data_IF_753735836197
#
_entry.id   IF_753735836197
#
_cell.length_a   1.000
_cell.length_b   1.000
_cell.length_c   1.000
_cell.angle_alpha   90.00
_cell.angle_beta   90.00
_cell.angle_gamma   90.00
#
_symmetry.space_group_name_H-M   'P 1'
#
loop_
_entity.id
_entity.type
_entity.pdbx_description
1 polymer ?
#
# COMPACT_ATOMS: atom_id res chain seq x y z
N UNK A 1 -16.25 39.81 7.71
CA UNK A 1 -15.04 39.74 6.91
C UNK A 1 -15.43 38.12 7.19
N UNK A 2 -15.74 37.47 6.61
CA UNK A 2 -15.96 35.93 6.21
C UNK A 2 -14.70 35.68 5.72
N UNK A 3 -13.92 34.63 7.26
CA UNK A 3 -12.49 33.87 6.71
C UNK A 3 -13.37 32.51 5.78
N UNK A 4 -13.05 32.79 4.65
CA UNK A 4 -12.89 31.69 3.52
C UNK A 4 -11.92 30.44 4.42
N UNK A 5 -12.63 29.45 4.86
CA UNK A 5 -11.54 28.54 6.01
C UNK A 5 -11.24 27.73 4.34
N UNK A 6 -9.94 28.05 3.99
CA UNK A 6 -9.32 26.66 3.23
C UNK A 6 -9.50 25.44 3.20
N UNK A 7 -10.54 24.53 2.80
CA UNK A 7 -10.99 23.00 3.19
C UNK A 7 -9.26 22.53 2.78
N UNK A 8 -8.67 21.98 3.67
CA UNK A 8 -7.59 21.15 2.82
C UNK A 8 -8.52 19.85 2.20
N UNK A 9 -7.78 19.53 0.96
CA UNK A 9 -8.10 18.85 -0.12
C UNK A 9 -8.16 17.04 1.12
N UNK A 10 -9.31 16.86 1.03
CA UNK A 10 -10.08 15.38 1.63
C UNK A 10 -8.87 14.58 0.89
N UNK A 11 -8.59 13.96 2.70
CA UNK A 11 -7.16 12.61 2.85
C UNK A 11 -7.98 11.32 1.55
N UNK A 12 -7.23 10.99 1.16
CA UNK A 12 -7.46 9.58 0.80
C UNK A 12 -8.73 8.37 1.37
N UNK A 13 -7.84 8.49 2.73
CA UNK A 13 -9.11 8.01 3.78
C UNK A 13 -10.21 8.63 4.05
N UNK A 14 -10.67 9.66 3.64
CA UNK A 14 -11.75 10.43 3.78
C UNK A 14 -12.69 10.61 3.14
N UNK A 15 -13.26 9.30 2.20
CA UNK A 15 -14.28 9.20 1.53
C UNK A 15 -16.08 9.72 2.20
N UNK A 16 -15.64 9.45 3.49
CA UNK A 16 -17.07 9.40 3.86
C UNK A 16 -18.06 10.62 3.21
N UNK A 17 -19.30 10.61 3.14
CA UNK A 17 -20.29 11.30 2.45
C UNK A 17 -20.16 12.27 1.59
N UNK A 18 -19.71 11.40 0.29
CA UNK A 18 -19.40 11.41 -0.82
C UNK A 18 -20.61 10.58 -1.33
N UNK A 19 -20.96 10.90 -2.82
CA UNK A 19 -22.26 9.85 -3.49
C UNK A 19 -21.80 8.77 -3.88
N UNK A 20 -21.73 7.56 -3.13
CA UNK A 20 -21.30 6.46 -3.50
C UNK A 20 -22.66 5.80 -4.73
N UNK A 21 -22.14 5.08 -5.76
CA UNK A 21 -22.92 4.17 -6.49
C UNK A 21 -23.06 3.34 -6.30
N UNK A 22 -24.13 2.22 -5.83
CA UNK A 22 -24.27 0.89 -5.38
C UNK A 22 -23.15 0.11 -6.27
N UNK A 23 -22.53 -0.55 -5.59
CA UNK A 23 -21.69 -1.80 -6.20
C UNK A 23 -22.27 -2.84 -5.97
N UNK A 24 -21.80 -3.88 -6.89
CA UNK A 24 -22.07 -5.13 -6.72
C UNK A 24 -20.91 -5.74 -5.79
N UNK A 25 -21.13 -6.25 -4.44
CA UNK A 25 -20.10 -6.97 -3.80
C UNK A 25 -19.88 -8.29 -4.38
N UNK A 26 -18.47 -8.32 -5.04
CA UNK A 26 -18.15 -9.73 -5.24
C UNK A 26 -17.05 -10.06 -4.66
N UNK A 27 -17.36 -11.39 -4.41
CA UNK A 27 -15.98 -12.31 -3.71
C UNK A 27 -14.97 -12.05 -4.29
N UNK A 28 -13.71 -11.86 -3.04
CA UNK A 28 -12.49 -11.49 -4.24
C UNK A 28 -11.74 -12.99 -3.41
N UNK A 29 -11.14 -14.13 -4.24
CA UNK A 29 -10.47 -15.03 -3.29
C UNK A 29 -8.83 -14.53 -3.70
N UNK A 30 -8.34 -14.11 -2.50
CA UNK A 30 -6.98 -13.70 -2.44
C UNK A 30 -5.92 -14.57 -2.94
N UNK A 31 -5.26 -14.12 -3.77
CA UNK A 31 -4.00 -14.79 -4.57
C UNK A 31 -3.01 -15.23 -3.61
N UNK A 32 -1.80 -15.88 -3.76
CA UNK A 32 -1.04 -16.42 -3.15
C UNK A 32 0.25 -15.46 -2.63
N UNK A 33 0.25 -14.51 -3.45
CA UNK A 33 1.24 -13.30 -3.00
C UNK A 33 0.31 -12.60 -2.39
N UNK A 34 -1.13 -11.97 -2.21
CA UNK A 34 -1.75 -11.32 -1.21
C UNK A 34 -1.70 -11.74 0.10
N UNK A 35 -1.80 -13.22 0.25
CA UNK A 35 -1.55 -14.09 1.37
C UNK A 35 -0.40 -13.35 1.74
N UNK A 36 0.83 -13.72 1.01
CA UNK A 36 2.07 -13.33 1.75
C UNK A 36 2.07 -11.79 2.32
N UNK A 37 1.61 -10.97 1.08
CA UNK A 37 1.71 -9.48 1.61
C UNK A 37 0.64 -9.23 2.94
N UNK A 38 0.08 -10.21 3.30
CA UNK A 38 -0.81 -10.03 4.28
C UNK A 38 -0.32 -10.65 5.80
N UNK A 39 0.46 -11.57 5.66
CA UNK A 39 1.17 -12.15 6.30
C UNK A 39 2.99 -11.64 6.97
N UNK A 40 3.33 -10.88 6.02
CA UNK A 40 4.02 -9.78 6.01
C UNK A 40 3.46 -8.67 6.40
N UNK A 41 3.07 -8.11 6.69
CA UNK A 41 2.19 -6.93 7.41
C UNK A 41 1.96 -7.57 8.85
N UNK A 42 1.71 -8.43 8.94
CA UNK A 42 1.37 -9.12 10.45
C UNK A 42 2.48 -9.66 10.98
N UNK A 43 3.20 -10.09 10.50
CA UNK A 43 4.88 -10.35 11.20
C UNK A 43 5.84 -9.09 11.62
N UNK A 44 5.65 -8.30 9.97
CA UNK A 44 6.21 -6.81 10.93
C UNK A 44 5.80 -6.00 12.12
N UNK A 45 3.96 -6.12 12.20
CA UNK A 45 3.54 -5.65 13.35
C UNK A 45 3.65 -6.57 14.96
N UNK A 46 3.84 -7.82 15.01
CA UNK A 46 3.87 -8.25 15.76
C UNK A 46 5.17 -8.47 16.40
N UNK A 47 6.23 -8.11 15.58
CA UNK A 47 7.77 -7.46 16.11
C UNK A 47 7.86 -6.46 16.51
N UNK A 48 6.81 -5.26 16.29
CA UNK A 48 6.84 -4.46 16.38
C UNK A 48 7.80 -2.94 15.74
N UNK A 49 8.07 -3.59 14.37
CA UNK A 49 8.75 -2.79 13.69
C UNK A 49 7.76 -1.73 12.54
N UNK A 50 6.49 -2.37 12.25
CA UNK A 50 5.85 -0.76 12.12
C UNK A 50 4.62 -0.91 12.76
N UNK A 51 3.94 -0.11 12.96
CA UNK A 51 2.86 0.08 13.57
C UNK A 51 1.45 0.35 12.23
N UNK A 52 0.05 0.19 12.74
CA UNK A 52 -1.03 0.32 11.99
C UNK A 52 -0.93 1.67 11.32
N UNK A 53 -0.62 2.75 12.42
CA UNK A 53 -0.96 4.26 12.30
C UNK A 53 -0.07 4.71 11.42
N UNK A 54 1.55 4.04 11.04
CA UNK A 54 2.38 4.32 10.08
C UNK A 54 2.12 4.03 8.98
N UNK A 55 1.86 3.01 8.57
CA UNK A 55 1.43 2.00 7.52
C UNK A 55 -0.56 2.84 7.40
N UNK A 56 -1.04 3.65 7.86
CA UNK A 56 -2.15 4.49 7.23
C UNK A 56 -2.00 5.58 7.03
N UNK A 57 -1.00 6.49 7.49
CA UNK A 57 -0.35 7.63 7.32
C UNK A 57 0.52 7.22 5.62
N UNK A 58 1.24 6.60 5.75
CA UNK A 58 2.07 6.11 4.36
C UNK A 58 1.09 6.04 2.89
N UNK A 59 0.06 4.93 3.38
CA UNK A 59 -0.92 4.64 2.66
C UNK A 59 -1.50 6.29 2.11
N UNK A 60 -2.23 6.93 3.34
CA UNK A 60 -2.64 8.39 2.47
C UNK A 60 -1.74 9.01 1.88
N UNK A 61 -0.49 9.10 2.22
CA UNK A 61 0.59 10.19 1.44
C UNK A 61 0.72 9.62 -0.33
N UNK A 62 0.51 8.00 -0.60
CA UNK A 62 0.59 8.00 -1.57
C UNK A 62 -0.26 8.86 -2.66
N UNK A 63 -1.67 9.39 -2.18
CA UNK A 63 -2.42 10.25 -2.89
C UNK A 63 -2.75 9.62 -4.08
N UNK A 64 -4.48 10.43 -4.21
CA UNK A 64 -5.48 9.69 -5.11
C UNK A 64 -5.32 9.11 -5.97
N UNK A 65 -3.79 9.37 -6.71
CA UNK A 65 -3.74 9.02 -8.12
C UNK A 65 -3.60 7.69 -8.17
N UNK A 66 -2.41 7.11 -7.03
CA UNK A 66 -1.58 6.15 -7.28
C UNK A 66 -2.51 5.04 -6.22
N UNK A 67 -3.40 5.35 -5.55
CA UNK A 67 -4.59 4.51 -4.97
C UNK A 67 -5.54 4.35 -5.75
N UNK A 68 -5.67 4.70 -7.47
CA UNK A 68 -6.63 4.81 -8.11
C UNK A 68 -6.08 3.63 -9.40
N UNK A 69 -4.59 3.71 -9.03
CA UNK A 69 -4.25 3.08 -10.02
C UNK A 69 -3.42 1.61 -9.60
N UNK A 70 -3.67 1.88 -8.47
CA UNK A 70 -2.78 0.47 -7.66
C UNK A 70 -4.43 -0.44 -7.10
N UNK A 71 -4.23 -1.93 -7.41
CA UNK A 71 -5.17 -2.72 -6.54
C UNK A 71 -4.41 -2.57 -4.47
N UNK A 72 -5.91 -3.30 -4.34
CA UNK A 72 -5.50 -3.02 -2.79
C UNK A 72 -4.50 -3.79 -1.77
N UNK A 73 -4.00 -4.77 -2.25
CA UNK A 73 -2.44 -5.54 -1.87
C UNK A 73 -1.38 -4.50 -2.38
N UNK A 74 -1.43 -3.89 -3.79
CA UNK A 74 -0.41 -3.48 -3.92
C UNK A 74 -0.09 -1.84 -3.80
N UNK A 75 -0.78 -0.97 -3.12
CA UNK A 75 -0.73 0.20 -2.39
C UNK A 75 -0.38 0.07 -0.81
N UNK A 76 -0.40 -1.61 -0.94
CA UNK A 76 -0.21 -1.79 0.99
C UNK A 76 1.00 -1.88 0.99
N UNK A 77 1.73 -3.16 0.35
CA UNK A 77 2.93 -3.51 0.15
C UNK A 77 4.20 -2.47 0.04
N UNK A 78 3.53 -1.02 -0.64
CA UNK A 78 4.41 -0.07 -0.95
C UNK A 78 4.35 0.92 0.40
N UNK A 79 3.04 1.19 0.81
CA UNK A 79 3.35 1.78 1.79
C UNK A 79 3.91 1.18 3.05
N UNK A 80 4.11 -0.31 3.20
CA UNK A 80 5.02 -0.52 4.02
C UNK A 80 6.85 -0.91 3.89
N UNK A 81 6.88 -0.70 2.32
CA UNK A 81 7.83 -0.20 1.89
C UNK A 81 9.04 1.08 2.45
N UNK A 82 8.00 1.86 2.02
CA UNK A 82 7.89 3.58 2.64
C UNK A 82 8.54 3.68 4.05
N UNK A 83 7.03 2.83 5.23
CA UNK A 83 7.62 2.92 6.38
C UNK A 83 8.70 2.65 6.91
N UNK A 84 9.52 1.00 6.34
CA UNK A 84 10.93 0.40 6.57
C UNK A 84 12.13 1.11 5.81
N UNK A 85 11.86 1.79 4.57
CA UNK A 85 12.99 3.00 4.46
C UNK A 85 13.24 4.37 5.34
N UNK A 86 11.74 4.52 5.42
CA UNK A 86 11.71 5.96 6.84
C UNK A 86 12.86 5.27 7.74
N UNK A 87 12.21 3.95 8.31
CA UNK A 87 12.91 3.02 9.69
C UNK A 87 14.59 2.99 9.23
N UNK A 88 15.10 3.80 7.97
CA UNK A 88 16.23 2.69 7.29
C UNK A 88 16.86 1.29 7.50
N UNK A 89 15.31 0.45 7.45
CA UNK A 89 15.49 -1.12 8.28
C UNK A 89 15.75 -1.25 6.98
N UNK A 90 15.41 -0.77 5.92
CA UNK A 90 15.85 -1.15 4.14
C UNK A 90 16.22 -0.18 3.52
N UNK A 91 17.16 -0.50 2.69
CA UNK A 91 17.50 0.88 1.48
C UNK A 91 16.72 0.59 0.39
N UNK A 92 16.76 1.58 -0.35
CA UNK A 92 15.89 1.09 -2.21
C UNK A 92 17.09 0.62 -2.97
N UNK A 93 18.32 0.70 -2.55
CA UNK A 93 18.84 0.32 -3.42
C UNK A 93 19.45 -1.78 -2.99
N UNK A 94 19.13 -2.05 -1.54
CA UNK A 94 18.76 -3.47 -1.25
C UNK A 94 17.54 -3.79 -1.63
N UNK A 95 16.62 -2.87 -1.97
CA UNK A 95 15.11 -3.50 -2.59
C UNK A 95 15.46 -3.82 -3.92
N UNK A 96 16.02 -2.73 -5.10
CA UNK A 96 16.40 -2.63 -6.34
C UNK A 96 17.53 -4.28 -6.72
N UNK A 97 18.25 -4.09 -5.91
CA UNK A 97 19.19 -5.59 -6.05
C UNK A 97 18.35 -6.39 -5.98
N UNK A 98 17.92 -6.31 -5.40
CA UNK A 98 17.44 -7.91 -4.40
C UNK A 98 15.75 -8.37 -5.95
N UNK A 99 15.59 -7.04 -6.29
CA UNK A 99 14.49 -7.57 -7.63
C UNK A 99 15.18 -7.86 -8.93
N UNK A 100 16.19 -7.29 -8.96
CA UNK A 100 17.20 -7.64 -9.81
C UNK A 100 17.62 -9.42 -9.81
N UNK A 101 18.12 -9.61 -8.58
CA UNK A 101 18.40 -11.18 -8.23
C UNK A 101 16.64 -11.80 -8.46
N UNK A 102 16.05 -11.53 -8.50
CA UNK A 102 14.28 -12.10 -8.78
C UNK A 102 13.91 -12.32 -10.05
N UNK A 103 14.32 -11.32 -10.58
CA UNK A 103 14.03 -11.33 -12.25
C UNK A 103 14.70 -12.14 -13.07
N UNK A 104 16.60 -12.29 -12.48
CA UNK A 104 17.07 -13.08 -12.98
C UNK A 104 16.83 -14.31 -12.98
N UNK A 105 16.84 -14.85 -11.38
CA UNK A 105 15.44 -16.22 -10.98
C UNK A 105 14.80 -16.69 -11.60
N UNK A 106 13.65 -15.99 -12.28
CA UNK A 106 12.43 -15.82 -12.96
C UNK A 106 12.22 -15.09 -14.51
N UNK A 107 13.19 -15.32 -15.36
CA UNK A 107 13.19 -14.58 -16.47
C UNK A 107 11.61 -14.88 -17.58
N UNK A 108 10.37 -15.60 -17.13
CA UNK A 108 9.17 -15.42 -17.39
C UNK A 108 8.35 -15.38 -15.93
N UNK A 109 8.18 -14.21 -15.96
CA UNK A 109 6.97 -13.64 -14.93
C UNK A 109 6.08 -14.32 -14.75
N UNK A 110 5.93 -14.85 -13.60
CA UNK A 110 4.78 -16.25 -13.40
C UNK A 110 3.42 -15.44 -14.07
N UNK A 111 2.80 -16.30 -15.06
CA UNK A 111 1.56 -16.11 -15.55
C UNK A 111 1.10 -16.87 -14.26
N UNK A 112 0.53 -16.73 -13.16
CA UNK A 112 0.09 -17.20 -12.43
C UNK A 112 -1.34 -16.37 -11.42
N UNK A 113 -2.03 -16.11 -12.70
CA UNK A 113 -3.34 -15.07 -12.26
C UNK A 113 -4.09 -14.92 -13.64
#
# INVERSE_FOLDING_TARGET
>A
MTATRHRPGARPGTLGGGAARRNGQVGHEPSPWEKRCHALAVVLDSHEIISAEEKRRCSESLGNEMIARLSYYEHWILALAIVLFEKRILAPSELAWKMDEIAERWPGGGSGG
#
